data_IF_926689282515
#
_entry.id   IF_926689282515
#
_cell.length_a   1.000
_cell.length_b   1.000
_cell.length_c   1.000
_cell.angle_alpha   90.00
_cell.angle_beta   90.00
_cell.angle_gamma   90.00
#
_symmetry.space_group_name_H-M   'P 1'
#
loop_
_entity.id
_entity.type
_entity.pdbx_description
1 polymer ?
#
# COMPACT_ATOMS: atom_id res chain seq x y z
N UNK A 1 1.23 -2.23 18.16
CA UNK A 1 0.86 -2.90 16.99
C UNK A 1 2.09 -3.22 16.19
N UNK A 2 1.81 -4.24 15.33
CA UNK A 2 2.93 -4.69 14.50
C UNK A 2 2.28 -4.06 12.87
N UNK A 3 3.04 -3.12 13.04
CA UNK A 3 2.78 -1.68 11.51
C UNK A 3 3.56 -2.33 10.32
N UNK A 4 2.94 -3.21 8.89
CA UNK A 4 3.81 -2.77 7.91
C UNK A 4 3.71 -1.67 7.17
N UNK A 5 5.34 -1.07 7.17
CA UNK A 5 4.91 0.34 6.02
C UNK A 5 5.61 -0.19 4.71
N UNK A 6 5.04 -0.24 3.31
CA UNK A 6 5.33 -0.73 1.76
C UNK A 6 5.49 0.31 1.59
N UNK A 7 6.92 0.72 0.47
CA UNK A 7 7.01 2.05 -0.02
C UNK A 7 7.36 1.27 -1.36
N UNK A 8 7.01 2.35 -2.59
CA UNK A 8 7.66 1.86 -3.47
C UNK A 8 8.47 3.15 -4.07
N UNK A 9 9.22 3.43 -4.98
CA UNK A 9 10.04 4.20 -5.44
C UNK A 9 11.21 4.29 -5.61
N UNK A 10 11.99 4.17 -6.92
CA UNK A 10 12.77 3.83 -7.52
C UNK A 10 14.31 4.53 -6.40
N UNK A 11 13.94 5.45 -5.94
CA UNK A 11 14.87 6.83 -6.15
C UNK A 11 15.20 7.16 -4.38
N UNK A 12 16.11 6.31 -4.15
CA UNK A 12 16.47 6.92 -2.44
C UNK A 12 16.52 8.32 -2.19
N UNK A 13 16.75 9.35 -2.87
CA UNK A 13 16.90 10.74 -2.56
C UNK A 13 15.49 11.34 -2.76
N UNK A 14 14.06 10.31 -3.27
CA UNK A 14 13.10 11.12 -3.61
C UNK A 14 12.24 11.53 -2.48
N UNK A 15 10.93 12.47 -2.67
CA UNK A 15 10.68 13.25 -1.18
C UNK A 15 9.74 11.86 -1.14
N UNK A 16 9.06 10.95 -1.97
CA UNK A 16 7.95 9.46 -1.36
C UNK A 16 9.07 9.10 -0.51
N UNK A 17 10.53 8.67 -0.71
CA UNK A 17 11.83 7.74 0.51
C UNK A 17 11.61 8.51 1.77
N UNK A 18 11.22 10.48 2.15
CA UNK A 18 11.81 11.19 3.06
C UNK A 18 10.17 11.32 3.46
N UNK A 19 9.23 10.98 3.12
CA UNK A 19 7.92 10.39 3.79
C UNK A 19 7.84 8.89 4.44
N UNK A 20 8.07 7.94 3.22
CA UNK A 20 8.74 6.64 4.05
C UNK A 20 9.03 6.81 5.39
N UNK A 21 10.73 7.49 5.26
CA UNK A 21 11.06 7.63 6.62
C UNK A 21 10.74 8.19 7.65
N UNK A 22 10.10 9.44 7.29
CA UNK A 22 8.93 10.36 8.47
C UNK A 22 8.05 9.31 9.14
N UNK A 23 7.33 8.13 8.13
CA UNK A 23 5.99 7.32 8.67
C UNK A 23 6.84 6.30 9.43
N UNK A 24 8.05 5.89 9.47
CA UNK A 24 8.70 4.61 10.17
C UNK A 24 8.91 4.99 11.46
N UNK A 25 9.67 6.27 11.51
CA UNK A 25 10.37 6.83 12.61
C UNK A 25 9.53 7.44 13.21
N UNK A 26 8.73 7.46 12.71
CA UNK A 26 7.53 8.53 13.86
C UNK A 26 6.37 7.58 14.44
N UNK A 27 6.38 6.02 13.77
CA UNK A 27 5.52 4.58 14.50
C UNK A 27 6.77 3.76 14.85
N UNK A 28 7.66 3.86 14.80
CA UNK A 28 8.58 2.99 15.78
C UNK A 28 8.50 3.85 17.39
N UNK A 29 8.42 4.86 17.15
CA UNK A 29 7.98 5.50 18.52
C UNK A 29 7.12 4.25 19.59
N UNK A 30 6.47 3.95 18.94
CA UNK A 30 4.65 3.36 19.77
C UNK A 30 4.33 2.05 19.53
N UNK A 31 4.93 1.71 17.98
CA UNK A 31 4.63 0.13 17.46
C UNK A 31 6.04 -0.27 17.05
N UNK A 32 5.70 -1.70 16.32
CA UNK A 32 7.08 -2.44 16.01
C UNK A 32 6.24 -1.99 14.64
N UNK A 33 7.96 -1.97 14.25
CA UNK A 33 7.34 -1.57 12.38
C UNK A 33 8.31 -2.70 11.40
N UNK A 34 7.62 -2.92 11.02
CA UNK A 34 8.00 -3.98 9.29
C UNK A 34 8.45 -2.50 7.89
N UNK A 35 9.60 -2.32 8.05
CA UNK A 35 9.58 -1.62 6.63
C UNK A 35 10.05 -1.95 5.81
N UNK A 36 9.38 -2.55 4.56
CA UNK A 36 9.30 -2.81 3.55
C UNK A 36 9.34 -1.72 2.34
N UNK A 37 10.62 -1.73 1.69
CA UNK A 37 10.79 -0.90 0.49
C UNK A 37 10.91 -2.19 -0.45
N UNK A 38 10.05 -2.20 -1.34
CA UNK A 38 10.18 -3.06 -2.23
C UNK A 38 11.02 -2.87 -3.62
N UNK A 39 11.36 -1.79 -3.60
CA UNK A 39 12.51 -1.84 -4.41
C UNK A 39 14.42 -2.21 -3.98
N UNK A 40 14.00 -1.57 -2.98
CA UNK A 40 15.19 -1.94 -2.28
C UNK A 40 15.45 -3.53 -1.87
N UNK A 41 14.22 -4.24 -1.35
CA UNK A 41 14.54 -5.52 -1.39
C UNK A 41 14.36 -6.33 -3.24
N UNK A 42 14.92 -5.79 -4.14
CA UNK A 42 14.65 -6.78 -5.16
C UNK A 42 13.80 -7.55 -5.44
N UNK A 43 12.08 -6.57 -5.06
CA UNK A 43 11.26 -7.09 -5.32
C UNK A 43 10.68 -7.31 -6.74
N UNK A 44 10.39 -8.71 -7.78
CA UNK A 44 9.73 -8.65 -9.08
C UNK A 44 8.47 -8.24 -9.02
N UNK A 45 7.94 -7.37 -9.90
CA UNK A 45 6.43 -6.91 -9.77
C UNK A 45 5.36 -8.21 -10.76
N UNK A 46 6.26 -8.97 -11.90
CA UNK A 46 5.93 -9.73 -12.77
C UNK A 46 5.08 -10.60 -12.24
N UNK A 47 4.32 -11.04 -12.25
CA UNK A 47 3.57 -12.75 -11.71
C UNK A 47 4.02 -13.73 -12.54
N UNK A 48 4.51 -14.63 -12.31
CA UNK A 48 5.30 -15.86 -12.47
C UNK A 48 3.97 -17.15 -13.52
N UNK A 49 4.17 -17.64 -14.16
CA UNK A 49 3.46 -18.86 -14.82
C UNK A 49 2.32 -20.03 -13.97
N UNK A 50 3.68 -19.86 -12.60
CA UNK A 50 3.48 -20.86 -12.06
C UNK A 50 2.40 -20.84 -10.59
N UNK A 51 2.77 -19.18 -10.43
CA UNK A 51 1.92 -18.25 -9.38
C UNK A 51 0.41 -18.22 -10.08
N UNK A 52 0.11 -18.20 -10.96
CA UNK A 52 -0.71 -17.82 -12.10
C UNK A 52 -1.82 -19.33 -12.32
N UNK A 53 -0.91 -20.19 -12.63
CA UNK A 53 -1.51 -21.61 -12.40
C UNK A 53 -2.30 -22.11 -11.40
N UNK A 54 -1.44 -21.66 -9.82
CA UNK A 54 -1.88 -21.94 -8.35
C UNK A 54 -2.84 -21.02 -8.47
N UNK A 55 -3.54 -20.16 -8.81
CA UNK A 55 -4.26 -19.23 -8.61
C UNK A 55 -5.81 -19.34 -8.07
N UNK A 56 -6.21 -20.17 -9.04
CA UNK A 56 -7.65 -20.71 -8.65
C UNK A 56 -7.77 -22.11 -8.59
N UNK A 57 -6.83 -22.92 -8.61
CA UNK A 57 -6.52 -24.39 -8.78
C UNK A 57 -5.55 -25.27 -7.58
N UNK A 58 -5.87 -24.73 -5.90
CA UNK A 58 -5.12 -25.71 -5.24
C UNK A 58 -4.08 -24.12 -4.50
N UNK A 59 -3.46 -24.50 -3.79
CA UNK A 59 -2.46 -23.68 -2.74
C UNK A 59 -1.66 -22.71 -3.74
N UNK A 60 -2.26 -21.45 -3.32
CA UNK A 60 -0.87 -20.18 -4.07
C UNK A 60 0.21 -20.65 -4.15
N UNK A 61 0.91 -20.90 -5.40
CA UNK A 61 2.47 -20.99 -5.15
C UNK A 61 3.13 -19.42 -4.82
N UNK A 62 3.20 -19.30 -3.28
CA UNK A 62 3.50 -18.04 -3.13
C UNK A 62 5.38 -18.05 -2.46
N UNK A 63 6.07 -18.88 -2.54
CA UNK A 63 7.36 -18.93 -2.29
C UNK A 63 8.30 -18.01 -2.51
N UNK A 64 8.15 -17.83 -3.91
CA UNK A 64 8.60 -16.33 -4.42
C UNK A 64 8.71 -14.95 -2.86
N UNK A 65 7.51 -15.01 -2.54
CA UNK A 65 7.05 -13.94 -2.05
C UNK A 65 6.70 -14.03 -0.41
N UNK A 66 6.86 -15.79 -0.34
CA UNK A 66 6.83 -16.18 1.16
C UNK A 66 7.10 -15.22 2.55
N UNK A 67 8.13 -14.38 2.21
CA UNK A 67 8.88 -13.41 3.47
C UNK A 67 7.49 -12.27 3.10
N UNK A 68 7.33 -12.14 2.59
CA UNK A 68 6.41 -10.56 2.31
C UNK A 68 4.65 -10.92 2.72
N UNK A 69 4.55 -12.29 2.54
CA UNK A 69 2.96 -13.05 2.42
C UNK A 69 3.44 -13.24 4.17
N UNK A 70 4.58 -13.26 5.02
CA UNK A 70 4.43 -13.39 6.13
C UNK A 70 4.18 -12.46 7.26
N UNK A 71 4.81 -10.80 6.38
CA UNK A 71 5.06 -9.84 6.77
C UNK A 71 3.56 -9.53 6.84
N UNK A 72 2.67 -9.83 5.95
CA UNK A 72 0.79 -9.44 5.90
C UNK A 72 0.10 -10.12 6.48
N UNK A 73 0.97 -11.40 6.94
CA UNK A 73 -0.42 -12.46 7.73
C UNK A 73 0.19 -11.95 9.05
N UNK A 74 1.23 -11.37 9.58
CA UNK A 74 1.31 -10.78 10.88
C UNK A 74 1.27 -9.44 11.53
N UNK A 75 0.95 -8.54 10.19
CA UNK A 75 0.96 -6.96 10.95
C UNK A 75 -0.72 -7.10 11.18
N UNK A 76 -0.65 -6.02 11.93
CA UNK A 76 -1.67 -5.12 12.81
C UNK A 76 -2.87 -4.26 11.76
N UNK A 77 -1.31 -3.45 11.12
CA UNK A 77 -1.73 -2.46 10.17
C UNK A 77 -0.95 -2.57 8.82
N UNK A 78 -0.92 -1.91 8.16
CA UNK A 78 -0.92 -1.80 6.75
C UNK A 78 -0.59 0.14 6.41
N UNK A 79 0.35 0.23 6.13
CA UNK A 79 0.56 1.17 5.31
C UNK A 79 1.14 1.47 4.15
N UNK A 80 0.81 2.44 3.07
CA UNK A 80 1.58 2.14 1.40
C UNK A 80 1.75 3.50 1.40
N UNK A 81 3.29 3.78 1.35
CA UNK A 81 3.90 5.00 1.03
C UNK A 81 4.19 4.99 -0.65
N UNK A 82 4.34 5.50 -1.38
CA UNK A 82 3.97 5.83 -3.22
C UNK A 82 3.92 7.00 -3.93
N UNK A 83 4.34 7.16 -4.81
CA UNK A 83 3.82 7.99 -5.99
C UNK A 83 2.52 7.72 -6.62
N UNK A 84 1.62 8.58 -7.34
CA UNK A 84 0.79 8.19 -8.19
C UNK A 84 1.49 8.54 -8.92
N UNK A 85 1.11 7.23 -10.61
CA UNK A 85 2.08 7.93 -11.63
C UNK A 85 0.83 7.37 -12.78
N UNK A 86 0.46 7.99 -13.69
CA UNK A 86 -0.84 7.58 -14.28
C UNK A 86 -2.36 8.03 -13.71
N UNK A 87 -1.96 8.52 -12.52
CA UNK A 87 -3.34 8.06 -11.90
C UNK A 87 -3.67 6.94 -11.36
N UNK A 88 -2.33 6.48 -10.88
CA UNK A 88 -2.56 4.88 -10.30
C UNK A 88 -1.43 4.51 -9.52
N UNK A 89 -1.51 3.16 -8.87
CA UNK A 89 -0.09 2.68 -8.66
C UNK A 89 1.17 2.95 -9.18
N UNK A 90 2.45 3.13 -9.00
CA UNK A 90 3.60 2.57 -9.60
C UNK A 90 3.37 0.81 -9.85
N UNK A 91 4.07 0.20 -11.05
CA UNK A 91 3.66 -1.21 -11.48
C UNK A 91 4.22 -1.84 -10.28
N UNK A 92 5.52 -1.53 -9.94
CA UNK A 92 6.22 -2.30 -8.36
C UNK A 92 4.90 -2.59 -7.69
N UNK A 93 4.37 -1.40 -6.84
CA UNK A 93 3.45 -1.39 -5.93
C UNK A 93 1.80 -2.76 -6.48
N UNK A 94 1.58 -2.34 -7.55
CA UNK A 94 0.37 -2.90 -8.39
C UNK A 94 1.12 -4.49 -8.55
N UNK A 95 2.39 -5.13 -8.78
CA UNK A 95 2.70 -6.52 -8.75
C UNK A 95 2.41 -6.51 -6.77
N UNK A 96 2.92 -5.80 -6.15
CA UNK A 96 2.90 -6.38 -4.75
C UNK A 96 1.50 -6.92 -4.45
N UNK A 97 0.34 -6.01 -5.45
CA UNK A 97 -0.91 -6.57 -4.46
C UNK A 97 -1.19 -7.81 -5.28
N UNK A 98 -0.54 -8.05 -6.83
CA UNK A 98 -1.15 -8.76 -7.39
C UNK A 98 -0.97 -10.68 -6.96
N UNK A 99 0.77 -10.51 -6.39
CA UNK A 99 1.55 -11.59 -6.22
C UNK A 99 1.35 -11.71 -4.51
N UNK A 100 0.96 -11.02 -3.51
CA UNK A 100 0.87 -10.79 -1.98
C UNK A 100 0.03 -11.11 -1.64
N UNK A 101 -0.93 -10.02 -2.21
CA UNK A 101 -2.73 -10.40 -1.81
C UNK A 101 -3.37 -11.30 -2.82
N UNK A 102 -2.78 -12.14 -2.59
CA UNK A 102 -3.65 -13.51 -3.34
C UNK A 102 -4.35 -14.21 -2.64
N UNK A 103 -4.45 -15.37 -3.75
CA UNK A 103 -5.91 -16.51 -2.84
C UNK A 103 -5.10 -16.92 -1.81
N UNK A 104 -5.69 -17.33 -0.87
CA UNK A 104 -5.12 -17.90 0.58
C UNK A 104 -4.60 -16.82 1.55
N UNK A 105 -4.20 -15.63 0.96
CA UNK A 105 -3.97 -14.64 1.89
C UNK A 105 -4.38 -13.47 2.28
N UNK A 106 -5.08 -12.82 1.13
CA UNK A 106 -5.80 -11.85 1.06
C UNK A 106 -7.11 -12.09 1.13
N UNK A 107 -7.77 -13.15 0.34
CA UNK A 107 -9.01 -13.48 0.30
C UNK A 107 -9.14 -14.92 0.27
N UNK A 108 -10.39 -15.61 0.17
CA UNK A 108 -11.37 -16.49 -0.07
C UNK A 108 -11.81 -16.83 -1.23
N UNK A 109 -11.93 -17.51 -2.25
CA UNK A 109 -12.54 -17.46 -3.24
C UNK A 109 -13.55 -18.79 -3.74
N UNK A 110 -14.73 -18.50 -3.40
CA UNK A 110 -15.76 -19.39 -3.59
C UNK A 110 -16.10 -19.63 -4.73
N UNK A 111 -15.38 -20.95 -5.88
CA UNK A 111 -15.82 -20.79 -6.65
C UNK A 111 -17.14 -21.58 -7.01
N UNK A 112 -17.93 -22.01 -5.99
CA UNK A 112 -19.58 -22.21 -6.02
C UNK A 112 -20.46 -20.40 -6.34
N UNK A 113 -20.11 -20.05 -5.63
CA UNK A 113 -21.20 -18.90 -5.03
C UNK A 113 -20.61 -17.72 -5.14
N UNK A 114 -19.67 -17.30 -6.32
CA UNK A 114 -18.36 -16.46 -6.45
C UNK A 114 -18.51 -15.03 -5.48
N UNK A 115 -18.69 -15.24 -4.54
CA UNK A 115 -17.89 -14.67 -3.38
C UNK A 115 -16.81 -14.48 -2.78
N UNK A 116 -16.28 -13.41 -2.87
CA UNK A 116 -15.03 -12.77 -1.76
C UNK A 116 -15.46 -12.70 -0.73
N UNK A 117 -14.35 -13.68 0.33
CA UNK A 117 -14.52 -13.48 1.48
C UNK A 117 -12.96 -13.01 2.41
N UNK A 118 -13.08 -11.63 2.56
CA UNK A 118 -12.09 -11.01 3.14
C UNK A 118 -11.40 -11.89 4.06
N UNK A 119 -9.91 -11.99 3.76
CA UNK A 119 -8.87 -13.06 5.06
C UNK A 119 -7.67 -12.44 5.75
N UNK A 120 -7.66 -10.77 4.95
CA UNK A 120 -6.73 -10.26 6.04
C UNK A 120 -7.63 -9.11 7.05
N UNK A 121 -8.13 -10.30 7.82
CA UNK A 121 -8.99 -9.76 9.57
C UNK A 121 -8.12 -9.41 10.27
N UNK A 122 -6.98 -10.06 10.74
CA UNK A 122 -6.13 -9.36 11.22
C UNK A 122 -5.67 -7.70 11.30
N UNK A 123 -5.92 -7.29 10.09
CA UNK A 123 -5.53 -5.73 9.55
C UNK A 123 -6.52 -4.62 10.44
N UNK A 124 -6.06 -3.68 10.99
CA UNK A 124 -7.36 -3.17 11.99
C UNK A 124 -6.71 -1.59 11.48
N UNK A 125 -5.76 -1.52 10.54
CA UNK A 125 -5.71 -0.31 10.30
C UNK A 125 -5.25 0.12 8.46
N UNK A 126 -5.49 0.48 7.43
CA UNK A 126 -5.13 0.87 6.71
C UNK A 126 -4.63 1.96 5.96
N UNK A 127 -3.63 2.45 5.91
CA UNK A 127 -3.16 3.90 5.66
C UNK A 127 -2.28 3.77 3.74
N UNK A 128 -2.60 5.53 3.98
CA UNK A 128 -1.97 5.57 2.51
C UNK A 128 -1.81 7.26 2.48
N UNK A 129 -0.19 7.32 2.34
CA UNK A 129 0.50 8.35 2.14
C UNK A 129 0.86 8.35 0.59
N UNK A 130 0.42 9.54 0.04
CA UNK A 130 1.00 9.73 -1.34
C UNK A 130 1.20 10.75 -2.13
N UNK A 131 1.88 11.08 -3.08
CA UNK A 131 1.73 12.38 -4.17
C UNK A 131 1.51 12.27 -5.45
N UNK A 132 1.19 13.33 -6.04
CA UNK A 132 0.59 13.36 -7.11
C UNK A 132 1.41 14.79 -7.71
N UNK A 133 1.67 14.24 -9.32
CA UNK A 133 2.17 15.45 -10.33
C UNK A 133 1.41 16.82 -10.27
N UNK A 134 0.09 15.94 -10.43
CA UNK A 134 -0.95 16.96 -11.21
C UNK A 134 -1.89 17.97 -10.09
N UNK A 135 -2.40 18.52 -9.89
CA UNK A 135 -3.28 19.39 -8.99
C UNK A 135 -4.59 18.87 -8.25
N UNK A 136 -4.92 19.01 -7.44
CA UNK A 136 -6.45 18.42 -6.98
C UNK A 136 -7.64 18.75 -7.57
N UNK A 137 -7.89 19.46 -8.41
CA UNK A 137 -8.86 19.62 -8.76
C UNK A 137 -9.08 18.31 -10.18
N UNK A 138 -7.78 18.17 -10.77
CA UNK A 138 -7.94 17.68 -11.95
C UNK A 138 -7.77 15.90 -11.77
N UNK A 139 -7.31 15.75 -10.49
CA UNK A 139 -7.00 14.63 -9.89
C UNK A 139 -8.12 14.04 -9.08
N UNK A 140 -9.07 15.07 -8.22
CA UNK A 140 -10.12 14.37 -7.36
C UNK A 140 -11.63 14.56 -8.42
N UNK A 141 -11.76 15.68 -9.84
CA UNK A 141 -12.82 16.22 -10.21
C UNK A 141 -12.94 15.59 -11.69
N UNK A 142 -11.69 15.85 -12.60
CA UNK A 142 -11.73 15.41 -13.60
C UNK A 142 -11.04 13.32 -13.97
N UNK A 143 -10.45 13.59 -13.12
CA UNK A 143 -10.00 12.02 -13.32
C UNK A 143 -10.56 11.32 -12.37
N UNK A 144 -11.48 11.67 -11.29
CA UNK A 144 -12.26 10.83 -10.43
C UNK A 144 -11.26 10.34 -9.64
N UNK A 145 -9.99 10.26 -9.43
CA UNK A 145 -9.30 9.77 -8.71
C UNK A 145 -9.16 8.29 -8.43
N UNK A 146 -9.23 7.56 -9.47
CA UNK A 146 -8.71 5.95 -9.71
C UNK A 146 -8.10 5.13 -8.99
N UNK A 147 -6.74 5.81 -8.51
CA UNK A 147 -6.04 5.02 -7.90
C UNK A 147 -6.49 4.84 -6.25
N UNK A 148 -7.09 6.00 -6.00
CA UNK A 148 -7.74 6.01 -4.67
C UNK A 148 -8.98 5.33 -4.41
N UNK A 149 -9.95 4.71 -5.68
CA UNK A 149 -10.72 4.29 -5.42
C UNK A 149 -10.54 2.69 -5.79
N UNK A 150 -9.30 2.49 -6.09
CA UNK A 150 -8.86 1.08 -6.19
C UNK A 150 -7.95 0.58 -4.58
N UNK A 151 -7.48 1.37 -4.51
CA UNK A 151 -7.21 1.00 -2.57
C UNK A 151 -8.38 1.18 -1.92
N UNK A 152 -9.81 2.10 -1.97
CA UNK A 152 -10.35 1.78 -0.85
C UNK A 152 -11.71 1.14 -1.44
N UNK A 153 -11.97 0.49 -2.66
CA UNK A 153 -13.21 -0.10 -3.13
C UNK A 153 -12.49 -1.33 -3.37
N UNK A 154 -11.39 -1.80 -3.72
CA UNK A 154 -11.52 -2.64 -4.00
C UNK A 154 -10.11 -3.53 -2.54
N UNK A 155 -9.20 -2.92 -2.25
CA UNK A 155 -8.22 -3.78 -1.66
C UNK A 155 -8.31 -3.80 -0.01
N UNK A 156 -8.79 -2.48 0.07
CA UNK A 156 -9.40 -2.26 1.85
C UNK A 156 -10.07 -3.04 2.44
N UNK A 157 -10.93 -3.31 1.64
CA UNK A 157 -12.44 -4.57 2.24
C UNK A 157 -11.90 -5.47 2.49
N UNK A 158 -11.09 -6.14 1.78
CA UNK A 158 -10.16 -7.51 2.03
C UNK A 158 -9.67 -7.31 3.38
N UNK A 159 -9.39 -6.33 4.45
CA UNK A 159 -9.12 -6.25 5.38
C UNK A 159 -10.74 -6.46 6.50
N UNK A 160 -11.49 -6.66 5.83
CA UNK A 160 -12.74 -6.71 7.11
C UNK A 160 -12.98 -5.25 7.10
N UNK A 161 -14.74 -5.28 7.97
CA UNK A 161 -15.16 -4.11 7.95
C UNK A 161 -14.99 -3.24 9.29
N UNK A 162 -14.07 -3.39 9.85
CA UNK A 162 -14.10 -2.75 11.17
C UNK A 162 -12.25 -2.01 10.81
N UNK A 163 -12.07 -2.10 9.80
CA UNK A 163 -10.49 -1.62 9.76
C UNK A 163 -10.82 0.00 9.38
N UNK A 164 -10.07 0.73 10.23
CA UNK A 164 -9.69 2.00 10.59
C UNK A 164 -9.07 2.49 9.16
N UNK A 165 -9.24 4.15 8.43
CA UNK A 165 -8.34 3.81 7.28
C UNK A 165 -8.23 5.86 7.32
N UNK A 166 -7.23 5.92 6.78
CA UNK A 166 -6.98 7.49 6.03
C UNK A 166 -5.98 7.11 4.97
N UNK A 167 -6.05 8.73 4.70
CA UNK A 167 -5.56 8.73 3.23
C UNK A 167 -5.04 10.35 3.33
N UNK A 168 -3.66 10.27 2.74
CA UNK A 168 -2.80 11.52 3.13
C UNK A 168 -2.17 11.85 1.74
N UNK A 169 -2.89 12.92 0.64
CA UNK A 169 -2.00 13.12 -0.64
C UNK A 169 -1.57 14.27 -0.78
N UNK A 170 -0.20 14.43 -1.04
CA UNK A 170 0.17 15.71 -1.83
C UNK A 170 0.09 15.82 -2.91
N UNK A 171 -0.79 17.22 -3.73
CA UNK A 171 -1.16 17.24 -4.78
C UNK A 171 -0.05 18.38 -5.44
N UNK A 172 -0.25 18.32 -6.78
CA UNK A 172 0.70 19.66 -7.60
C UNK A 172 2.19 19.24 -7.26
N UNK A 173 2.49 18.05 -7.17
CA UNK A 173 4.52 18.21 -6.83
C UNK A 173 4.96 18.79 -7.86
N UNK A 174 4.65 18.93 -9.37
CA UNK A 174 5.39 19.35 -10.04
C UNK A 174 5.45 20.35 -9.81
N UNK A 175 4.81 21.05 -9.12
CA UNK A 175 4.91 22.92 -8.58
C UNK A 175 5.34 22.75 -6.89
N UNK A 176 5.34 21.88 -6.53
CA UNK A 176 5.64 22.37 -5.03
C UNK A 176 6.99 23.23 -4.96
N UNK A 177 6.70 23.61 -3.58
CA UNK A 177 7.76 24.21 -2.88
C UNK A 177 8.82 23.08 -1.93
N UNK A 178 9.68 23.71 -1.40
CA UNK A 178 10.30 23.24 0.15
C UNK A 178 8.93 23.40 1.38
N UNK A 179 8.73 24.62 1.36
CA UNK A 179 7.70 25.18 2.05
C UNK A 179 6.33 24.15 2.13
N UNK A 180 5.87 23.76 0.93
CA UNK A 180 4.56 22.77 1.04
C UNK A 180 4.97 21.46 0.83
N UNK A 181 5.95 20.85 0.53
CA UNK A 181 6.77 19.55 0.85
C UNK A 181 7.41 19.47 2.71
N UNK A 182 7.44 20.51 2.97
CA UNK A 182 7.68 20.79 4.57
C UNK A 182 6.59 20.25 5.73
N UNK A 183 5.55 20.98 5.33
CA UNK A 183 4.33 21.52 5.63
C UNK A 183 3.23 19.97 5.37
N UNK A 184 3.48 19.22 4.12
CA UNK A 184 2.88 18.12 3.92
C UNK A 184 3.65 16.75 5.19
N UNK A 185 4.69 16.60 4.88
CA UNK A 185 5.67 16.11 6.08
C UNK A 185 5.47 16.16 7.64
N UNK A 186 5.06 17.01 8.21
CA UNK A 186 4.76 17.41 9.32
C UNK A 186 3.10 17.02 9.23
N UNK A 187 2.24 17.31 8.70
CA UNK A 187 1.01 16.53 8.82
C UNK A 187 1.17 14.98 8.54
N UNK A 188 1.76 14.68 7.79
CA UNK A 188 2.33 12.95 8.09
C UNK A 188 2.62 12.53 9.24
N UNK A 189 3.61 13.10 9.54
CA UNK A 189 4.11 12.74 11.30
C UNK A 189 3.14 13.07 11.75
N UNK A 190 2.38 14.27 12.08
CA UNK A 190 1.29 14.35 13.28
C UNK A 190 -0.05 13.37 12.69
N UNK A 191 -0.27 12.68 12.03
CA UNK A 191 -1.05 11.59 11.63
C UNK A 191 -0.54 10.48 11.89
N UNK A 192 0.64 10.01 11.66
CA UNK A 192 1.18 8.94 12.20
C UNK A 192 1.53 9.07 14.33
N UNK A 193 1.71 9.99 14.41
CA UNK A 193 1.44 10.27 15.98
C UNK A 193 0.04 9.81 16.74
N UNK A 194 -0.89 9.35 15.88
CA UNK A 194 -1.71 9.56 16.10
C UNK A 194 -2.28 8.32 16.05
N UNK A 195 -1.81 7.38 15.40
CA UNK A 195 -2.25 5.83 15.32
C UNK A 195 -1.31 4.88 16.35
#
# INVERSE_FOLDING_TARGET
>A
MLIQVVHSHPLQDSYNHALFHTIVDTLKRRHEVIATDLYREGFSPAMTAAEWRSYFQGPYAEDAVACLVGHLRRADGIIFCFPHWWFSMPAMLKGYFDRVWAPGTAFAHDLKGGRIRPLLTNIRLFGVVTSYGSPWWLTRIVMQDPGRKVLFRALKPMCGPRVQSFYLAHYDMDRSTPASRAAFTQRVSSQMAKV
#
